data_IF_568283098826
#
_entry.id   IF_568283098826
#
_cell.length_a   1.000
_cell.length_b   1.000
_cell.length_c   1.000
_cell.angle_alpha   90.00
_cell.angle_beta   90.00
_cell.angle_gamma   90.00
#
_symmetry.space_group_name_H-M   'P 1'
#
loop_
_entity.id
_entity.type
_entity.pdbx_description
1 polymer ?
#
# COMPACT_ATOMS: atom_id res chain seq x y z
N UNK A 1 -7.05 2.53 29.75
CA UNK A 1 -5.52 2.08 28.35
C UNK A 1 -6.12 1.27 27.45
N UNK A 2 -7.08 0.47 27.42
CA UNK A 2 -8.12 -0.06 26.41
C UNK A 2 -8.31 0.59 24.92
N UNK A 3 -8.94 1.94 25.06
CA UNK A 3 -9.46 2.27 23.84
C UNK A 3 -7.73 2.62 23.01
N UNK A 4 -6.13 3.28 23.29
CA UNK A 4 -5.44 3.30 22.79
C UNK A 4 -5.12 2.18 22.16
N UNK A 5 -4.89 1.33 22.87
CA UNK A 5 -4.80 -0.56 21.89
C UNK A 5 -5.20 -0.26 21.23
N UNK A 6 -6.74 -0.64 20.83
CA UNK A 6 -7.93 -0.60 20.01
C UNK A 6 -7.33 0.19 18.39
N UNK A 7 -7.03 1.73 19.21
CA UNK A 7 -6.69 2.90 17.77
C UNK A 7 -5.82 2.07 17.02
N UNK A 8 -4.92 1.86 17.99
CA UNK A 8 -3.28 1.82 17.51
C UNK A 8 -3.54 0.22 16.33
N UNK A 9 -4.50 -0.92 17.16
CA UNK A 9 -4.66 -1.86 16.17
C UNK A 9 -5.15 -1.73 15.01
N UNK A 10 -6.02 -0.62 15.24
CA UNK A 10 -7.33 -0.59 13.79
C UNK A 10 -5.78 0.41 12.78
N UNK A 11 -4.87 1.52 13.06
CA UNK A 11 -3.90 1.79 11.95
C UNK A 11 -3.01 0.85 11.69
N UNK A 12 -2.37 -0.04 12.54
CA UNK A 12 -2.22 -1.25 11.73
C UNK A 12 -2.37 -1.80 10.86
N UNK A 13 -3.84 -2.87 10.86
CA UNK A 13 -4.78 -3.33 10.09
C UNK A 13 -5.49 -2.34 9.12
N UNK A 14 -5.15 -0.93 8.97
CA UNK A 14 -5.75 -0.27 8.13
C UNK A 14 -4.51 -0.23 7.24
N UNK A 15 -2.96 0.22 7.84
CA UNK A 15 -1.98 -0.09 6.74
C UNK A 15 -1.29 -0.95 6.18
N UNK A 16 -2.05 -2.63 6.56
CA UNK A 16 -2.01 -4.11 6.07
C UNK A 16 -2.66 -4.00 4.74
N UNK A 17 -4.08 -3.31 4.76
CA UNK A 17 -5.34 -2.78 3.83
C UNK A 17 -4.63 -1.92 2.79
N UNK A 18 -4.09 -1.20 3.05
CA UNK A 18 -3.88 -0.23 2.25
C UNK A 18 -2.16 -0.67 1.60
N UNK A 19 -1.65 -1.45 1.87
CA UNK A 19 -0.43 -2.16 1.63
C UNK A 19 -1.12 -2.85 0.06
N UNK A 20 -1.62 -4.03 0.74
CA UNK A 20 -2.27 -4.64 -0.38
C UNK A 20 -2.79 -4.00 -1.24
N UNK A 21 -3.83 -2.94 -1.22
CA UNK A 21 -4.65 -2.41 -2.56
C UNK A 21 -2.89 -1.70 -3.37
N UNK A 22 -2.06 -1.67 -2.82
CA UNK A 22 -0.72 -0.95 -3.48
C UNK A 22 -0.50 -1.76 -4.45
N UNK A 23 -0.42 -3.23 -3.62
CA UNK A 23 -0.03 -3.92 -4.32
C UNK A 23 -0.84 -4.51 -5.41
N UNK A 24 -1.96 -4.67 -5.50
CA UNK A 24 -3.06 -4.85 -6.70
C UNK A 24 -3.19 -4.09 -7.74
N UNK A 25 -2.64 -2.90 -7.36
CA UNK A 25 -2.40 -1.65 -8.19
C UNK A 25 -1.69 -2.18 -9.00
N UNK A 26 -0.32 -2.12 -8.50
CA UNK A 26 0.95 -2.72 -9.50
C UNK A 26 0.81 -3.71 -10.49
N UNK A 27 -0.11 -5.19 -9.77
CA UNK A 27 -0.42 -5.76 -10.46
C UNK A 27 -1.17 -5.92 -12.06
N UNK A 28 -2.48 -4.88 -11.23
CA UNK A 28 -3.21 -4.47 -12.66
C UNK A 28 -2.57 -3.55 -13.60
N UNK A 29 -1.39 -2.71 -13.19
CA UNK A 29 -0.64 -1.21 -14.10
C UNK A 29 0.25 -2.24 -15.22
N UNK A 30 0.24 -3.27 -14.01
CA UNK A 30 1.28 -4.32 -15.40
C UNK A 30 0.60 -5.24 -16.15
N UNK A 31 -0.31 -5.84 -15.82
CA UNK A 31 -0.89 -7.11 -16.98
C UNK A 31 -1.85 -6.28 -17.88
N UNK A 32 -2.49 -4.98 -17.26
CA UNK A 32 -3.38 -3.84 -18.44
C UNK A 32 -2.42 -3.59 -19.89
N UNK A 33 -1.23 -3.28 -19.63
CA UNK A 33 -0.58 -3.26 -20.85
C UNK A 33 0.06 -4.31 -21.58
N UNK A 34 0.10 -5.35 -21.27
CA UNK A 34 0.57 -6.91 -21.49
C UNK A 34 -0.82 -7.45 -22.12
N UNK A 35 -1.65 -7.48 -21.76
CA UNK A 35 -3.33 -7.78 -22.24
C UNK A 35 -3.82 -6.91 -23.35
N UNK A 36 -3.24 -5.35 -23.15
CA UNK A 36 -3.33 -4.76 -24.40
C UNK A 36 -2.60 -4.74 -25.55
N UNK A 37 -1.47 -5.43 -25.49
CA UNK A 37 -0.19 -5.33 -26.27
C UNK A 37 0.19 -3.58 -26.53
N UNK A 38 0.20 -3.22 -25.27
CA UNK A 38 0.50 -1.31 -25.61
C UNK A 38 1.55 -0.89 -24.23
N UNK A 39 2.54 -1.31 -23.85
CA UNK A 39 3.37 -0.80 -22.91
C UNK A 39 3.31 0.63 -23.32
N UNK A 40 3.69 1.15 -22.33
CA UNK A 40 3.68 2.91 -22.28
C UNK A 40 5.03 2.68 -20.88
N UNK A 41 5.99 4.09 -21.34
CA UNK A 41 6.91 3.60 -20.19
C UNK A 41 7.11 5.03 -19.25
N UNK A 42 5.84 5.83 -19.94
CA UNK A 42 5.47 6.93 -19.17
C UNK A 42 4.05 6.17 -17.94
N UNK A 43 3.26 5.80 -18.38
CA UNK A 43 2.13 5.26 -17.75
C UNK A 43 2.99 4.22 -16.22
N UNK A 44 4.33 3.47 -17.23
CA UNK A 44 4.43 2.81 -15.73
C UNK A 44 5.59 3.39 -14.98
N UNK A 45 6.16 4.55 -14.93
CA UNK A 45 6.54 5.19 -13.99
C UNK A 45 5.63 5.86 -13.13
N UNK A 46 4.55 6.47 -13.48
CA UNK A 46 3.18 7.01 -13.11
C UNK A 46 2.93 5.94 -11.82
N UNK A 47 2.45 5.00 -12.40
CA UNK A 47 1.93 3.82 -11.55
C UNK A 47 3.23 3.22 -10.49
N UNK A 48 4.56 2.71 -10.95
CA UNK A 48 5.58 2.75 -9.64
C UNK A 48 5.57 4.04 -8.58
N UNK A 49 5.38 5.48 -9.02
CA UNK A 49 5.69 6.61 -8.18
C UNK A 49 4.13 6.59 -7.28
N UNK A 50 2.97 6.06 -7.68
CA UNK A 50 1.51 5.92 -6.91
C UNK A 50 1.85 4.39 -5.88
N UNK A 51 3.13 3.47 -6.06
CA UNK A 51 3.04 2.43 -5.58
C UNK A 51 4.42 2.82 -4.26
N UNK A 52 5.08 4.12 -4.72
CA UNK A 52 5.84 3.79 -3.18
C UNK A 52 5.22 4.74 -2.84
N UNK A 53 4.95 5.71 -2.92
CA UNK A 53 3.95 6.57 -2.03
C UNK A 53 2.73 5.51 -1.04
N UNK A 54 2.28 5.09 -1.87
CA UNK A 54 1.20 4.01 -1.38
C UNK A 54 1.78 3.42 0.14
N UNK A 55 2.82 2.63 -0.70
CA UNK A 55 4.13 1.60 0.45
C UNK A 55 4.47 2.44 1.60
N UNK A 56 4.47 4.17 1.49
CA UNK A 56 5.07 4.93 2.32
C UNK A 56 4.53 4.76 3.08
N UNK A 57 3.39 5.80 3.03
CA UNK A 57 1.69 5.99 3.68
C UNK A 57 1.34 4.41 4.57
N UNK A 58 1.24 3.21 4.13
CA UNK A 58 1.12 2.39 4.59
C UNK A 58 2.39 1.99 5.81
N UNK A 59 3.53 1.99 5.32
CA UNK A 59 4.32 2.09 6.58
C UNK A 59 4.30 2.47 7.51
N UNK A 60 4.03 3.73 7.18
CA UNK A 60 3.81 4.82 8.33
C UNK A 60 3.01 4.30 9.77
N UNK A 61 1.62 3.87 8.53
CA UNK A 61 0.76 3.40 9.55
C UNK A 61 1.03 2.18 9.98
N UNK A 62 1.51 1.17 9.51
CA UNK A 62 1.58 0.25 10.09
C UNK A 62 2.59 0.15 11.66
N UNK A 63 3.78 1.01 11.21
CA UNK A 63 4.40 1.61 12.62
C UNK A 63 4.18 2.29 13.68
N UNK A 64 2.63 3.12 13.30
CA UNK A 64 2.69 4.05 14.46
C UNK A 64 1.50 3.38 14.98
N UNK A 65 1.02 2.08 14.54
CA UNK A 65 0.12 1.12 15.07
C UNK A 65 0.76 -0.14 15.60
N UNK A 66 1.34 -0.53 15.24
CA UNK A 66 2.24 -1.84 15.75
C UNK A 66 3.34 -1.42 17.07
N UNK A 67 3.97 -0.39 16.95
CA UNK A 67 4.79 -0.30 18.21
C UNK A 67 4.29 -0.41 19.96
N UNK A 68 3.96 -1.68 20.32
CA UNK A 68 3.80 -2.07 21.41
C UNK A 68 4.13 -3.44 21.85
N UNK A 69 3.84 -4.29 20.97
CA UNK A 69 3.35 -5.82 21.48
C UNK A 69 4.36 -6.78 20.55
N UNK A 70 5.67 -6.50 20.34
CA UNK A 70 6.57 -7.17 20.42
C UNK A 70 7.72 -7.13 21.33
#
# INVERSE_FOLDING_TARGET
MRIKKGIKKAFEEFGKHLLNVGVAVIVFAILQPIIKGKFDKETSIVFGLIYVTIAVISSVLIVIGGSEDE
#
